data_IF_777452301222
#
_entry.id   IF_777452301222
#
_cell.length_a   1.000
_cell.length_b   1.000
_cell.length_c   1.000
_cell.angle_alpha   90.00
_cell.angle_beta   90.00
_cell.angle_gamma   90.00
#
_symmetry.space_group_name_H-M   'P 1'
#
loop_
_entity.id
_entity.type
_entity.pdbx_description
1 polymer ?
#
# COMPACT_ATOMS: atom_id res chain seq x y z
N UNK A 1 -31.99 16.49 -4.94
CA UNK A 1 -31.34 17.58 -5.74
C UNK A 1 -30.45 16.95 -7.32
N UNK A 2 -30.65 18.16 -8.14
CA UNK A 2 -30.86 16.83 -9.50
C UNK A 2 -29.13 16.36 -9.45
N UNK A 3 -28.98 15.37 -10.01
CA UNK A 3 -27.92 14.62 -10.97
C UNK A 3 -27.61 15.47 -11.75
N UNK A 4 -26.76 16.62 -11.66
CA UNK A 4 -25.77 17.01 -12.96
C UNK A 4 -25.51 16.45 -14.03
N UNK A 5 -26.32 16.39 -15.02
CA UNK A 5 -26.81 15.39 -16.05
C UNK A 5 -25.47 15.87 -17.23
N UNK A 6 -24.97 14.67 -16.62
CA UNK A 6 -22.93 14.45 -17.82
C UNK A 6 -23.29 13.90 -18.85
N UNK A 7 -23.28 15.07 -19.62
CA UNK A 7 -23.35 14.75 -21.27
C UNK A 7 -22.40 13.23 -21.41
N UNK A 8 -23.60 12.69 -22.01
CA UNK A 8 -22.76 11.49 -22.34
C UNK A 8 -21.77 11.18 -23.27
N UNK A 9 -20.79 10.13 -22.63
CA UNK A 9 -18.72 10.36 -22.86
C UNK A 9 -18.94 9.95 -24.22
N UNK A 10 -17.91 10.54 -25.01
CA UNK A 10 -17.77 10.14 -26.42
C UNK A 10 -16.86 8.99 -26.68
N UNK A 11 -17.63 7.75 -27.08
CA UNK A 11 -16.67 6.35 -27.06
C UNK A 11 -16.09 6.05 -27.76
N UNK A 12 -15.31 7.09 -28.52
CA UNK A 12 -14.16 7.24 -29.70
C UNK A 12 -13.12 7.82 -28.92
N UNK A 13 -13.71 9.04 -28.06
CA UNK A 13 -12.09 9.59 -27.56
C UNK A 13 -11.97 9.03 -26.39
N UNK A 14 -13.09 8.16 -25.82
CA UNK A 14 -12.57 7.19 -24.34
C UNK A 14 -11.98 6.08 -25.10
N UNK A 15 -12.04 5.28 -26.16
CA UNK A 15 -11.22 4.74 -26.73
C UNK A 15 -9.97 5.00 -27.20
N UNK A 16 -9.79 5.92 -27.51
CA UNK A 16 -8.11 6.93 -28.21
C UNK A 16 -7.63 7.28 -26.33
N UNK A 17 -8.49 7.69 -25.44
CA UNK A 17 -7.35 7.47 -24.41
C UNK A 17 -7.53 6.01 -24.36
N UNK A 18 -7.94 5.45 -23.60
CA UNK A 18 -7.25 4.03 -23.61
C UNK A 18 -6.17 3.60 -24.29
N UNK A 19 -5.94 3.40 -25.57
CA UNK A 19 -4.88 3.39 -26.39
C UNK A 19 -3.38 3.94 -26.11
N UNK A 20 -3.98 5.05 -25.69
CA UNK A 20 -2.70 6.18 -25.29
C UNK A 20 -2.23 6.03 -23.55
N UNK A 21 -3.01 5.10 -22.73
CA UNK A 21 -2.49 4.98 -21.63
C UNK A 21 -2.13 3.84 -21.93
N UNK A 22 -2.47 2.53 -22.71
CA UNK A 22 -2.06 1.45 -22.76
C UNK A 22 -0.61 1.28 -23.54
N UNK A 23 -0.47 1.89 -24.22
CA UNK A 23 0.72 2.72 -25.20
C UNK A 23 1.92 2.99 -23.68
N UNK A 24 1.45 4.01 -23.35
CA UNK A 24 2.32 4.57 -22.21
C UNK A 24 2.56 3.55 -20.92
N UNK A 25 1.97 2.46 -20.83
CA UNK A 25 2.04 1.38 -19.90
C UNK A 25 3.29 0.68 -20.67
N UNK A 26 2.92 -0.45 -21.86
CA UNK A 26 3.79 -0.91 -22.94
C UNK A 26 5.51 -0.41 -22.86
N UNK A 27 5.54 0.86 -23.36
CA UNK A 27 5.85 1.53 -23.79
C UNK A 27 6.91 2.39 -22.64
N UNK A 28 6.72 2.74 -21.72
CA UNK A 28 7.30 3.43 -20.59
C UNK A 28 7.20 2.96 -19.13
N UNK A 29 6.00 2.89 -19.03
CA UNK A 29 5.95 2.49 -17.48
C UNK A 29 6.03 1.31 -16.80
N UNK A 30 5.64 0.00 -17.45
CA UNK A 30 6.10 -1.14 -17.24
C UNK A 30 7.98 -1.75 -17.36
N UNK A 31 8.46 -1.22 -18.46
CA UNK A 31 10.10 -0.93 -18.62
C UNK A 31 10.81 -0.43 -17.08
N UNK A 32 10.10 0.82 -17.10
CA UNK A 32 11.01 1.67 -15.82
C UNK A 32 10.29 0.52 -14.61
N UNK A 33 9.07 0.43 -14.43
CA UNK A 33 9.10 -0.15 -13.10
C UNK A 33 10.30 -1.63 -12.96
N UNK A 34 9.79 -2.34 -13.90
CA UNK A 34 10.39 -3.42 -14.41
C UNK A 34 12.22 -2.82 -14.02
N UNK A 35 12.79 -2.27 -14.73
CA UNK A 35 14.29 -2.18 -14.53
C UNK A 35 14.49 -1.86 -13.15
N UNK A 36 13.83 -0.58 -12.50
CA UNK A 36 13.98 0.05 -11.62
C UNK A 36 13.91 -1.28 -9.65
N UNK A 37 12.66 -2.35 -9.99
CA UNK A 37 12.67 -3.13 -9.09
C UNK A 37 13.99 -4.44 -9.23
N UNK A 38 14.91 -4.61 -10.47
CA UNK A 38 15.49 -5.22 -10.67
C UNK A 38 16.91 -4.56 -9.90
N UNK A 39 16.97 -3.46 -10.23
CA UNK A 39 18.44 -2.53 -9.39
C UNK A 39 18.17 -2.53 -8.52
N UNK A 40 16.74 -2.49 -7.74
CA UNK A 40 16.93 -2.07 -5.99
C UNK A 40 16.44 -3.72 -5.26
N UNK A 41 16.60 -4.89 -6.14
CA UNK A 41 16.09 -5.51 -5.34
C UNK A 41 15.93 -6.29 -4.20
N UNK A 42 16.73 -5.14 -3.14
CA UNK A 42 17.09 -5.12 -1.69
C UNK A 42 16.79 -4.29 -1.28
N UNK A 43 15.79 -3.02 -1.88
CA UNK A 43 15.47 -1.81 -1.18
C UNK A 43 13.96 -2.37 -0.45
N UNK A 44 13.86 -1.98 1.03
CA UNK A 44 13.32 -2.29 2.03
C UNK A 44 13.20 -0.94 3.11
N UNK A 45 13.20 0.29 2.23
CA UNK A 45 13.47 1.35 3.43
C UNK A 45 11.83 1.56 3.98
N UNK A 46 11.84 1.30 4.92
CA UNK A 46 10.48 1.58 5.44
C UNK A 46 10.54 3.05 6.06
N UNK A 47 9.60 3.60 5.27
CA UNK A 47 9.64 4.83 5.46
C UNK A 47 8.20 4.93 6.70
N UNK A 48 8.13 6.05 7.59
CA UNK A 48 6.74 6.07 8.77
C UNK A 48 6.38 7.28 8.11
N UNK A 49 4.89 7.21 7.76
CA UNK A 49 4.13 8.59 7.65
C UNK A 49 4.82 9.90 8.53
N UNK A 50 5.01 10.72 7.75
CA UNK A 50 5.61 12.49 8.49
C UNK A 50 4.23 12.64 9.11
N UNK A 51 4.42 12.81 10.33
CA UNK A 51 3.22 13.52 11.20
C UNK A 51 2.59 15.24 11.15
N UNK A 52 1.83 15.25 11.40
CA UNK A 52 0.80 16.80 11.30
C UNK A 52 1.43 17.01 12.68
N UNK A 53 2.07 17.94 13.12
CA UNK A 53 2.85 19.04 14.35
C UNK A 53 1.23 19.92 14.52
N UNK A 54 0.80 19.70 15.67
CA UNK A 54 -0.09 20.68 15.60
C UNK A 54 -1.65 19.77 15.61
N UNK A 55 -1.76 18.68 15.16
CA UNK A 55 -3.01 18.42 14.73
C UNK A 55 -3.65 17.11 15.08
N UNK A 56 -3.82 16.77 16.39
CA UNK A 56 -3.99 15.63 17.49
C UNK A 56 -5.39 15.01 16.71
N UNK A 57 -6.38 16.06 16.27
CA UNK A 57 -7.68 15.29 16.15
C UNK A 57 -7.24 14.72 14.60
N UNK A 58 -7.08 15.07 13.59
CA UNK A 58 -6.68 14.27 12.28
C UNK A 58 -5.80 13.25 12.55
N UNK A 59 -4.55 13.37 13.60
CA UNK A 59 -3.81 12.22 13.78
C UNK A 59 -4.74 11.41 14.66
N UNK A 60 -5.41 11.29 15.14
CA UNK A 60 -6.45 10.28 15.93
C UNK A 60 -7.15 9.78 14.73
N UNK A 61 -7.54 10.43 13.80
CA UNK A 61 -8.48 9.73 12.92
C UNK A 61 -7.54 8.47 11.69
N UNK A 62 -6.61 9.17 11.36
CA UNK A 62 -5.05 8.39 10.68
C UNK A 62 -4.86 6.92 11.34
N UNK A 63 -4.61 7.28 12.71
CA UNK A 63 -4.73 6.33 13.52
C UNK A 63 -5.36 5.05 13.86
N UNK A 64 -6.81 5.48 14.09
CA UNK A 64 -8.18 4.73 13.55
C UNK A 64 -7.90 4.34 12.26
N UNK A 65 -8.01 4.74 11.46
CA UNK A 65 -8.04 4.07 9.70
C UNK A 65 -6.83 2.92 9.59
N UNK A 66 -5.88 3.59 10.06
CA UNK A 66 -4.80 2.02 9.52
C UNK A 66 -5.24 0.91 10.37
N UNK A 67 -5.74 1.05 11.89
CA UNK A 67 -6.01 0.36 12.96
C UNK A 67 -6.40 -0.68 12.69
N UNK A 68 -8.47 0.08 12.05
CA UNK A 68 -9.21 -0.64 11.38
C UNK A 68 -9.10 -1.14 10.23
N UNK A 69 -8.47 -0.10 9.32
CA UNK A 69 -7.91 -1.13 7.94
C UNK A 69 -7.00 -2.73 8.07
N UNK A 70 -6.51 -2.25 9.11
CA UNK A 70 -5.53 -3.84 9.94
C UNK A 70 -6.67 -5.07 10.45
N UNK A 71 -7.52 -4.23 11.24
CA UNK A 71 -8.02 -5.19 11.60
C UNK A 71 -9.40 -5.99 10.84
N UNK A 72 -9.37 -5.13 9.70
CA UNK A 72 -10.31 -5.74 8.65
C UNK A 72 -9.40 -6.62 7.26
N UNK A 73 -8.06 -7.02 7.75
CA UNK A 73 -7.46 -7.72 6.68
C UNK A 73 -6.68 -9.14 7.77
N UNK A 74 -7.77 -9.92 7.29
CA UNK A 74 -7.99 -11.29 8.02
C UNK A 74 -6.81 -12.55 7.86
N UNK A 75 -6.44 -11.98 6.34
CA UNK A 75 -5.47 -13.14 5.91
C UNK A 75 -3.94 -12.49 5.43
N UNK A 76 -3.09 -13.78 5.77
CA UNK A 76 -1.61 -13.34 5.82
C UNK A 76 -1.16 -13.04 4.22
N UNK A 77 -1.56 -11.89 3.54
CA UNK A 77 -0.67 -11.69 2.37
C UNK A 77 -1.29 -10.39 1.45
N UNK A 78 -0.52 -10.25 0.53
CA UNK A 78 -0.65 -9.20 -0.54
C UNK A 78 -2.45 -9.37 -1.13
N UNK A 79 -3.30 -10.16 -1.15
CA UNK A 79 -4.66 -10.27 -1.69
C UNK A 79 -5.89 -9.59 -0.79
N UNK A 80 -5.38 -9.48 0.34
CA UNK A 80 -6.32 -9.44 1.63
C UNK A 80 -5.79 -7.79 2.08
N UNK A 81 -5.25 -7.46 1.67
CA UNK A 81 -4.30 -5.98 2.00
C UNK A 81 -5.86 -4.79 2.01
N UNK A 82 -5.94 -4.48 3.00
CA UNK A 82 -7.45 -3.50 3.10
C UNK A 82 -7.19 -1.76 3.74
N UNK A 83 -7.73 -1.41 2.92
CA UNK A 83 -7.63 0.36 2.83
C UNK A 83 -9.14 0.72 3.91
N UNK A 84 -9.21 2.13 4.07
CA UNK A 84 -10.09 2.27 5.05
C UNK A 84 -10.30 4.26 4.77
N UNK A 85 -11.30 4.84 4.92
CA UNK A 85 -11.31 6.03 4.44
C UNK A 85 -12.37 6.63 5.06
N UNK A 86 -12.81 8.13 6.21
CA UNK A 86 -13.82 8.45 6.33
C UNK A 86 -14.18 9.57 4.90
N UNK A 87 -15.58 9.35 5.25
CA UNK A 87 -16.53 10.25 3.89
C UNK A 87 -17.19 11.02 4.77
N UNK A 88 -17.56 12.22 4.39
CA UNK A 88 -18.69 13.27 5.09
C UNK A 88 -19.99 12.92 4.27
N UNK A 89 -21.30 13.02 5.05
CA UNK A 89 -22.24 12.90 4.85
C UNK A 89 -22.74 14.27 4.49
N UNK A 90 -23.50 14.82 3.10
CA UNK A 90 -24.14 15.98 3.41
C UNK A 90 -25.18 16.12 4.16
N UNK A 91 -25.72 16.97 5.04
CA UNK A 91 -26.34 17.67 5.79
C UNK A 91 -26.50 15.99 7.07
N UNK A 92 -25.82 15.91 7.06
CA UNK A 92 -25.39 14.99 8.55
C UNK A 92 -24.22 15.10 9.52
N UNK A 93 -23.96 15.21 10.81
CA UNK A 93 -23.32 15.36 11.36
C UNK A 93 -22.53 13.90 11.83
N UNK A 94 -23.14 12.66 10.87
CA UNK A 94 -22.62 11.27 10.65
C UNK A 94 -21.23 11.40 9.56
N UNK A 95 -20.50 10.06 9.74
CA UNK A 95 -19.82 10.17 8.80
C UNK A 95 -19.75 8.98 8.38
N UNK A 96 -19.12 8.37 7.05
CA UNK A 96 -19.39 6.95 6.42
C UNK A 96 -17.94 6.20 6.07
N UNK A 97 -17.63 5.02 7.00
CA UNK A 97 -16.48 4.31 6.79
C UNK A 97 -16.24 3.52 5.38
N UNK A 98 -15.26 3.81 4.45
CA UNK A 98 -15.02 3.27 3.48
C UNK A 98 -14.35 2.02 3.71
N UNK A 99 -14.34 0.86 3.21
CA UNK A 99 -13.48 -0.07 3.09
C UNK A 99 -13.07 -0.78 1.28
N UNK A 100 -11.99 -1.14 1.18
CA UNK A 100 -11.67 -1.92 -0.14
C UNK A 100 -10.68 -2.56 0.02
N UNK A 101 -10.43 -3.68 -0.39
CA UNK A 101 -9.37 -4.75 0.28
C UNK A 101 -8.95 -4.93 -1.78
N UNK A 102 -7.93 -5.47 -1.67
CA UNK A 102 -6.98 -5.89 -2.94
C UNK A 102 -8.10 -6.75 -3.70
N UNK A 103 -8.47 -7.95 -3.20
CA UNK A 103 -9.53 -8.63 -3.91
C UNK A 103 -11.20 -8.68 -3.47
N UNK A 104 -11.29 -7.41 -2.99
CA UNK A 104 -12.47 -6.92 -2.30
C UNK A 104 -12.20 -7.29 -1.49
N UNK A 105 -13.76 -7.07 -0.28
CA UNK A 105 -14.37 -7.07 0.94
C UNK A 105 -15.07 -8.07 1.14
N UNK A 106 -14.58 -9.39 1.73
CA UNK A 106 -15.46 -10.61 2.20
C UNK A 106 -16.34 -10.32 2.95
N UNK A 107 -17.91 -10.46 2.53
CA UNK A 107 -19.02 -10.84 3.81
C UNK A 107 -18.48 -11.41 5.18
N UNK A 108 -17.81 -11.99 5.38
CA UNK A 108 -17.54 -12.80 6.66
C UNK A 108 -16.44 -10.94 7.59
N UNK A 109 -15.59 -10.62 6.49
CA UNK A 109 -15.26 -9.71 7.12
C UNK A 109 -15.45 -7.95 7.03
N UNK A 110 -16.87 -8.07 6.60
CA UNK A 110 -17.72 -6.81 6.58
C UNK A 110 -18.99 -7.05 8.05
N UNK A 111 -19.42 -8.69 7.87
CA UNK A 111 -19.87 -8.66 9.33
C UNK A 111 -19.00 -8.02 10.69
N UNK A 112 -17.77 -8.69 10.46
CA UNK A 112 -16.73 -8.72 11.69
C UNK A 112 -16.43 -7.23 11.70
N UNK A 113 -15.88 -6.46 10.77
CA UNK A 113 -16.43 -4.82 10.89
C UNK A 113 -17.67 -3.97 11.16
N UNK A 114 -18.75 -4.77 10.92
CA UNK A 114 -19.79 -3.94 11.51
C UNK A 114 -20.06 -4.35 12.96
N UNK A 115 -19.45 -5.55 13.39
CA UNK A 115 -19.75 -6.02 14.61
C UNK A 115 -19.01 -4.96 15.52
N UNK A 116 -17.31 -5.21 15.05
CA UNK A 116 -16.34 -4.36 15.85
C UNK A 116 -17.10 -2.69 16.04
N UNK A 117 -17.80 -2.26 14.64
CA UNK A 117 -18.69 -0.96 15.37
C UNK A 117 -19.52 -0.76 16.26
N UNK A 118 -20.30 -1.68 16.09
CA UNK A 118 -21.89 -2.01 16.82
C UNK A 118 -21.21 -1.99 18.37
N UNK A 119 -20.34 -2.56 18.32
CA UNK A 119 -19.80 -3.31 19.53
C UNK A 119 -19.07 -1.82 20.07
N UNK A 120 -18.19 -0.70 19.18
CA UNK A 120 -17.47 0.35 19.83
C UNK A 120 -18.56 1.29 19.79
N UNK A 121 -19.76 1.77 19.46
CA UNK A 121 -20.73 2.06 19.77
C UNK A 121 -21.49 2.85 20.89
N UNK A 122 -21.92 0.99 21.49
CA UNK A 122 -22.57 0.62 22.21
C UNK A 122 -21.91 0.52 23.77
N UNK A 123 -20.75 1.02 23.71
CA UNK A 123 -19.81 1.33 24.95
C UNK A 123 -20.23 2.71 25.63
N UNK A 124 -20.62 2.55 26.84
CA UNK A 124 -20.52 3.83 27.65
C UNK A 124 -19.02 4.44 28.04
N UNK A 125 -19.20 5.74 27.90
CA UNK A 125 -17.38 6.41 28.11
C UNK A 125 -17.29 6.00 29.21
N UNK A 126 -16.88 4.98 30.26
CA UNK A 126 -16.20 5.10 31.04
C UNK A 126 -15.02 4.18 30.87
N UNK A 127 -13.77 4.03 31.70
CA UNK A 127 -12.63 4.25 32.06
C UNK A 127 -11.82 2.56 31.45
N UNK A 128 -11.56 2.52 30.52
CA UNK A 128 -10.79 1.21 29.40
C UNK A 128 -9.90 0.46 29.96
N UNK A 129 -9.25 1.32 30.94
CA UNK A 129 -7.86 0.79 32.09
C UNK A 129 -8.39 0.01 33.06
N UNK A 130 -9.75 -0.05 33.81
CA UNK A 130 -10.61 -0.38 34.73
C UNK A 130 -10.81 -2.13 34.60
N UNK A 131 -11.62 -2.05 33.54
CA UNK A 131 -11.86 -3.42 32.66
C UNK A 131 -10.46 -4.34 32.30
N UNK A 132 -9.67 -3.54 31.81
CA UNK A 132 -8.29 -4.48 31.48
C UNK A 132 -7.81 -5.18 32.66
N UNK A 133 -7.51 -4.64 33.76
CA UNK A 133 -7.23 -5.06 35.47
C UNK A 133 -8.09 -5.96 35.95
N UNK A 134 -9.11 -5.70 35.90
CA UNK A 134 -9.97 -6.96 36.55
C UNK A 134 -9.69 -8.59 35.81
N UNK A 135 -9.52 -8.15 34.36
CA UNK A 135 -9.04 -9.60 33.52
C UNK A 135 -7.41 -9.80 33.45
N UNK A 136 -6.82 -8.79 34.21
CA UNK A 136 -5.07 -8.97 34.80
C UNK A 136 -5.32 -10.00 36.34
N UNK A 137 -6.28 -9.64 37.09
CA UNK A 137 -6.31 -10.42 37.98
C UNK A 137 -6.64 -12.16 38.11
N UNK A 138 -7.29 -12.30 37.05
CA UNK A 138 -7.63 -14.08 36.16
C UNK A 138 -6.44 -14.37 36.31
N UNK A 139 -5.62 -14.04 36.43
CA UNK A 139 -4.06 -14.90 35.97
C UNK A 139 -2.65 -14.69 36.94
N UNK A 140 -3.44 -14.45 37.70
CA UNK A 140 -2.42 -14.87 39.16
C UNK A 140 -2.67 -16.33 39.51
N UNK A 141 -3.51 -16.37 39.21
CA UNK A 141 -3.50 -17.97 39.16
C UNK A 141 -4.18 -19.39 38.50
N UNK A 142 -2.79 -19.43 37.78
CA UNK A 142 -2.87 -21.50 37.57
C UNK A 142 -1.99 -22.17 36.46
N UNK A 143 -1.44 -22.93 37.23
CA UNK A 143 -0.68 -23.93 36.69
C UNK A 143 -1.21 -24.68 35.44
N UNK A 144 -1.81 -23.99 34.72
CA UNK A 144 -2.69 -24.58 33.02
C UNK A 144 -2.18 -23.87 31.86
N UNK A 145 -2.04 -24.85 30.98
CA UNK A 145 -1.98 -23.67 29.18
C UNK A 145 -2.88 -22.46 29.33
N UNK A 146 -2.01 -21.92 29.01
CA UNK A 146 -2.86 -20.19 28.76
C UNK A 146 -3.50 -20.20 27.44
N UNK A 147 -4.85 -19.53 28.05
CA UNK A 147 -5.94 -19.20 26.74
C UNK A 147 -5.36 -18.35 26.36
N UNK A 148 -5.82 -18.58 24.76
CA UNK A 148 -5.46 -17.63 23.36
C UNK A 148 -4.93 -15.95 24.04
N UNK A 149 -6.11 -15.85 24.65
CA UNK A 149 -5.65 -13.91 25.03
C UNK A 149 -4.72 -13.92 26.06
N UNK A 150 -4.28 -14.54 26.68
CA UNK A 150 -3.00 -14.70 27.56
C UNK A 150 -1.45 -14.91 26.55
N UNK A 151 -1.95 -15.64 25.46
CA UNK A 151 -0.41 -15.16 24.22
C UNK A 151 -0.14 -14.09 23.82
N UNK A 152 -1.97 -13.81 23.49
CA UNK A 152 -1.91 -12.10 22.86
C UNK A 152 -1.49 -11.13 23.83
N UNK A 153 -1.79 -11.20 25.39
CA UNK A 153 -1.32 -10.39 26.22
C UNK A 153 0.48 -9.91 26.22
N UNK A 154 0.78 -11.10 26.62
CA UNK A 154 2.42 -11.11 26.52
C UNK A 154 3.14 -10.87 25.83
N UNK A 155 2.61 -11.66 24.34
CA UNK A 155 3.15 -10.68 22.94
C UNK A 155 3.59 -9.57 22.91
N UNK A 156 2.00 -8.57 23.08
CA UNK A 156 1.74 -7.63 23.31
C UNK A 156 2.92 -6.51 24.18
N UNK A 157 2.82 -6.98 25.81
CA UNK A 157 4.06 -6.43 26.33
C UNK A 157 5.51 -6.48 25.96
N UNK A 158 5.80 -7.94 25.13
CA UNK A 158 7.16 -8.04 24.83
C UNK A 158 7.52 -7.59 23.62
N UNK A 159 6.45 -6.30 22.68
CA UNK A 159 6.58 -5.78 21.56
C UNK A 159 7.13 -4.64 22.22
N UNK A 160 7.00 -4.14 23.50
CA UNK A 160 7.56 -2.76 23.98
C UNK A 160 8.51 -3.08 24.12
N UNK A 161 9.47 -3.98 25.22
CA UNK A 161 10.43 -3.81 25.85
C UNK A 161 11.17 -4.87 24.98
N UNK A 162 10.95 -5.64 25.02
CA UNK A 162 11.75 -6.70 24.73
C UNK A 162 11.86 -7.22 23.26
N UNK A 163 11.03 -6.74 22.58
CA UNK A 163 11.50 -7.57 20.93
C UNK A 163 12.95 -7.13 19.94
N UNK A 164 13.53 -5.73 20.72
CA UNK A 164 14.39 -5.69 20.18
C UNK A 164 15.78 -5.90 20.69
N UNK A 165 15.63 -6.96 21.68
CA UNK A 165 16.69 -7.43 22.39
C UNK A 165 16.37 -8.68 21.59
N UNK A 166 15.08 -9.64 21.23
CA UNK A 166 15.41 -10.65 20.52
C UNK A 166 15.69 -10.99 19.31
N UNK A 167 15.40 -9.36 18.75
CA UNK A 167 15.89 -9.66 17.26
C UNK A 167 17.35 -9.66 17.06
N UNK A 168 17.78 -8.49 18.25
CA UNK A 168 19.16 -8.60 18.09
C UNK A 168 20.54 -10.01 18.57
N UNK A 169 19.63 -10.70 18.62
CA UNK A 169 19.98 -12.48 18.73
C UNK A 169 19.90 -13.07 17.72
N UNK A 170 19.02 -12.81 16.38
CA UNK A 170 18.88 -13.44 15.32
C UNK A 170 20.24 -13.12 14.33
N UNK A 171 20.96 -14.68 13.70
CA UNK A 171 21.74 -14.65 12.97
C UNK A 171 21.95 -14.69 12.11
N UNK A 172 21.10 -15.52 11.47
CA UNK A 172 20.30 -15.63 10.66
C UNK A 172 18.77 -15.65 9.95
N UNK A 173 18.37 -15.67 8.76
CA UNK A 173 17.32 -15.62 8.25
C UNK A 173 16.38 -16.89 8.87
N UNK A 174 15.21 -16.33 9.16
CA UNK A 174 14.21 -17.58 9.60
C UNK A 174 15.05 -18.80 10.73
N UNK A 175 16.06 -18.31 11.55
CA UNK A 175 16.52 -18.89 13.11
C UNK A 175 15.30 -18.62 14.08
N UNK A 176 15.00 -19.51 14.39
CA UNK A 176 14.42 -19.07 15.72
C UNK A 176 13.92 -17.93 16.41
N UNK A 177 15.38 -16.79 16.72
CA UNK A 177 14.70 -15.77 17.74
C UNK A 177 14.01 -15.10 16.62
N UNK A 178 14.71 -15.11 15.14
CA UNK A 178 14.03 -14.56 14.18
C UNK A 178 12.43 -14.78 13.57
N UNK A 179 11.92 -15.97 13.79
CA UNK A 179 10.74 -16.06 14.05
C UNK A 179 9.81 -15.65 15.33
N UNK A 180 10.46 -16.01 16.56
CA UNK A 180 9.63 -16.12 17.37
C UNK A 180 9.43 -14.17 17.69
N UNK A 181 10.57 -13.30 17.13
CA UNK A 181 10.16 -12.12 17.01
C UNK A 181 9.01 -11.80 16.27
N UNK A 182 9.17 -12.05 14.87
CA UNK A 182 8.23 -12.08 14.27
C UNK A 182 7.06 -12.94 14.81
N UNK A 183 6.60 -13.49 15.37
CA UNK A 183 5.24 -14.33 16.02
C UNK A 183 5.30 -13.45 16.93
N UNK A 184 5.60 -13.17 17.99
CA UNK A 184 5.58 -12.06 19.01
C UNK A 184 5.07 -10.82 18.52
N UNK A 185 5.78 -10.01 17.29
CA UNK A 185 5.10 -8.95 17.06
C UNK A 185 3.38 -9.05 16.00
N UNK A 186 3.61 -9.80 15.48
CA UNK A 186 2.41 -10.50 14.79
C UNK A 186 0.73 -10.83 15.99
N UNK A 187 1.00 -11.42 17.10
CA UNK A 187 0.44 -11.81 17.87
C UNK A 187 -0.05 -10.43 18.90
N UNK A 188 0.98 -9.51 19.09
CA UNK A 188 0.62 -8.54 19.66
C UNK A 188 0.21 -7.31 18.95
N UNK A 189 -0.05 -7.38 17.72
CA UNK A 189 -0.30 -6.32 16.71
C UNK A 189 -1.93 -6.04 16.56
N UNK A 190 -2.56 -7.48 16.83
CA UNK A 190 -4.18 -7.11 16.76
C UNK A 190 -4.78 -6.46 18.02
N UNK A 191 -3.98 -6.87 19.25
CA UNK A 191 -4.20 -6.20 20.36
C UNK A 191 -3.94 -4.37 20.69
N UNK A 192 -2.66 -4.12 20.37
CA UNK A 192 -2.13 -2.52 19.78
C UNK A 192 -3.10 -1.91 18.93
N UNK A 193 -3.68 -2.48 17.94
CA UNK A 193 -4.23 -1.78 16.77
C UNK A 193 -6.32 -1.67 17.04
N UNK A 194 -6.23 -2.77 18.09
CA UNK A 194 -7.90 -2.26 18.78
C UNK A 194 -7.81 -1.55 19.94
N UNK A 195 -6.70 -1.36 20.63
CA UNK A 195 -5.94 -0.20 21.85
C UNK A 195 -6.16 1.00 21.06
N UNK A 196 -5.57 1.32 19.98
CA UNK A 196 -5.20 2.50 19.20
C UNK A 196 -6.60 2.95 18.81
N UNK A 197 -7.68 2.40 17.99
CA UNK A 197 -9.06 1.91 17.59
C UNK A 197 -9.80 3.01 18.46
N UNK A 198 -9.71 2.35 20.26
CA UNK A 198 -10.26 2.79 20.98
C UNK A 198 -9.99 4.33 21.76
N UNK A 199 -8.33 4.31 21.75
CA UNK A 199 -7.94 5.80 21.87
C UNK A 199 -8.48 6.34 21.03
N UNK A 200 -8.21 6.47 20.00
CA UNK A 200 -8.22 7.12 18.67
C UNK A 200 -10.13 7.98 18.87
N UNK A 201 -11.13 6.60 18.86
CA UNK A 201 -12.70 7.42 19.32
C UNK A 201 -12.63 7.82 20.81
N UNK A 202 -11.94 8.03 21.94
CA UNK A 202 -11.61 8.75 22.80
C UNK A 202 -11.12 10.16 22.71
N UNK A 203 -9.64 10.11 21.69
CA UNK A 203 -9.46 11.50 21.63
C UNK A 203 -10.10 12.25 20.63
N UNK A 204 -11.33 11.47 19.67
CA UNK A 204 -11.83 12.28 18.67
C UNK A 204 -13.20 11.23 18.28
N UNK A 205 -14.17 12.50 19.82
CA UNK A 205 -16.14 12.30 19.43
C UNK A 205 -15.95 12.02 18.39
N UNK A 206 -15.62 12.32 17.47
CA UNK A 206 -16.84 12.64 15.87
C UNK A 206 -16.55 11.25 15.59
N UNK A 207 -15.57 10.48 16.02
CA UNK A 207 -15.67 8.81 15.26
C UNK A 207 -16.38 7.97 16.37
N UNK A 208 -17.51 8.53 17.27
CA UNK A 208 -18.44 7.96 17.17
C UNK A 208 -19.71 8.08 16.69
N UNK A 209 -19.72 9.13 15.91
CA UNK A 209 -20.86 9.11 14.91
C UNK A 209 -20.40 8.65 13.46
N UNK A 210 -19.58 7.61 13.33
CA UNK A 210 -19.32 6.77 12.32
C UNK A 210 -20.80 6.13 11.96
N UNK A 211 -21.21 6.06 10.91
CA UNK A 211 -22.71 5.48 10.76
C UNK A 211 -22.47 4.07 10.53
N UNK A 212 -23.35 3.19 10.94
CA UNK A 212 -23.38 1.76 11.02
C UNK A 212 -23.71 1.11 9.78
N UNK A 213 -23.58 1.76 8.55
CA UNK A 213 -23.45 1.25 7.41
C UNK A 213 -21.86 1.60 7.06
N UNK A 214 -21.15 0.54 6.35
CA UNK A 214 -20.41 0.36 5.99
C UNK A 214 -20.16 0.35 4.48
N UNK A 215 -19.56 1.52 3.36
CA UNK A 215 -19.75 0.93 2.50
C UNK A 215 -17.79 0.22 1.61
N UNK A 216 -18.85 -0.79 1.26
CA UNK A 216 -17.51 -1.38 0.31
C UNK A 216 -17.37 -1.06 -0.85
N UNK A 217 -16.17 -0.84 -1.51
CA UNK A 217 -15.46 -0.84 -2.68
C UNK A 217 -15.30 -2.22 -3.30
N UNK A 218 -16.15 -2.25 -5.10
CA UNK A 218 -15.90 -3.39 -5.27
C UNK A 218 -14.19 -3.76 -5.83
N UNK A 219 -13.75 -4.42 -6.24
CA UNK A 219 -12.07 -4.27 -6.43
C UNK A 219 -12.36 -4.31 -7.78
N UNK A 220 -11.35 -3.85 -8.74
CA UNK A 220 -11.38 -4.19 -10.19
C UNK A 220 -10.98 -5.26 -10.62
N UNK A 221 -11.23 -6.09 -12.19
CA UNK A 221 -11.06 -7.02 -12.26
C UNK A 221 -9.24 -7.44 -12.33
N UNK A 222 -9.07 -8.10 -11.91
CA UNK A 222 -7.78 -8.45 -12.36
C UNK A 222 -7.27 -8.97 -13.90
N UNK A 223 -6.23 -8.20 -14.20
CA UNK A 223 -5.72 -8.18 -15.92
C UNK A 223 -3.84 -8.86 -16.18
N UNK A 224 -3.86 -9.83 -16.93
CA UNK A 224 -3.04 -9.58 -17.62
C UNK A 224 -1.97 -8.43 -18.43
N UNK A 225 -0.94 -8.24 -17.90
CA UNK A 225 -0.19 -7.63 -18.67
C UNK A 225 1.24 -8.78 -19.37
N UNK A 226 1.17 -8.00 -20.91
CA UNK A 226 2.25 -8.69 -21.75
C UNK A 226 3.46 -7.61 -21.74
N UNK A 227 4.57 -8.20 -20.85
CA UNK A 227 5.72 -7.34 -21.19
C UNK A 227 6.73 -7.63 -23.05
N UNK A 228 6.46 -6.75 -23.55
CA UNK A 228 6.92 -7.50 -24.87
C UNK A 228 8.35 -6.77 -24.46
N UNK A 229 8.86 -7.87 -25.05
CA UNK A 229 11.12 -7.74 -25.54
C UNK A 229 11.91 -6.81 -25.56
N UNK A 230 10.71 -5.77 -26.68
CA UNK A 230 11.25 -4.57 -27.65
C UNK A 230 11.35 -3.75 -26.61
N UNK A 231 10.42 -3.48 -25.69
CA UNK A 231 10.57 -2.21 -24.82
C UNK A 231 11.73 -2.89 -23.61
N UNK A 232 11.90 -3.64 -23.21
CA UNK A 232 13.06 -3.96 -22.52
C UNK A 232 14.36 -4.34 -22.20
N UNK A 233 15.06 -3.41 -23.18
CA UNK A 233 16.16 -3.45 -23.08
C UNK A 233 16.49 -2.41 -22.04
N UNK A 234 17.58 -2.45 -20.85
CA UNK A 234 17.93 -1.79 -20.02
C UNK A 234 18.52 -0.46 -20.34
N UNK A 235 19.74 -0.41 -21.08
CA UNK A 235 20.30 0.66 -21.68
C UNK A 235 19.77 1.69 -22.37
N UNK A 236 18.41 1.19 -23.66
CA UNK A 236 17.34 2.08 -23.88
C UNK A 236 16.62 2.70 -22.86
N UNK A 237 16.43 1.69 -21.98
CA UNK A 237 15.45 2.42 -21.34
C UNK A 237 16.23 3.94 -20.14
N UNK A 238 17.62 3.69 -19.77
CA UNK A 238 18.14 4.72 -19.32
C UNK A 238 18.19 6.14 -20.09
N UNK A 239 18.62 5.60 -21.82
CA UNK A 239 18.31 6.27 -22.99
C UNK A 239 17.45 7.18 -22.61
N UNK A 240 16.16 6.49 -22.77
CA UNK A 240 14.79 7.39 -22.92
C UNK A 240 14.70 8.06 -21.29
N UNK A 241 15.03 7.84 -20.28
CA UNK A 241 15.10 8.33 -19.13
C UNK A 241 15.84 9.70 -18.95
N UNK A 242 17.16 9.48 -19.71
CA UNK A 242 17.97 10.42 -19.76
C UNK A 242 17.62 11.82 -20.85
N UNK A 243 16.94 11.34 -22.08
CA UNK A 243 16.15 12.21 -23.00
C UNK A 243 14.83 12.80 -22.23
N UNK A 244 14.16 11.97 -21.79
CA UNK A 244 13.06 12.60 -20.56
C UNK A 244 13.67 13.86 -19.15
N UNK A 245 14.84 13.70 -18.89
CA UNK A 245 15.41 14.32 -17.54
C UNK A 245 15.39 15.78 -18.09
N UNK A 246 15.32 16.86 -17.21
CA UNK A 246 15.61 18.24 -16.96
C UNK A 246 17.46 17.88 -16.64
N UNK A 247 18.00 17.36 -16.52
CA UNK A 247 19.46 17.25 -15.71
C UNK A 247 20.47 16.45 -16.99
N UNK A 248 20.63 17.94 -17.95
CA UNK A 248 21.52 17.73 -18.56
C UNK A 248 23.07 17.74 -18.33
N UNK A 249 23.47 17.45 -16.79
CA UNK A 249 24.77 17.56 -16.65
C UNK A 249 25.65 16.23 -17.03
N UNK A 250 25.94 16.19 -17.98
CA UNK A 250 26.75 14.93 -18.94
C UNK A 250 27.92 14.41 -17.85
N UNK A 251 28.09 14.78 -16.44
CA UNK A 251 29.14 14.23 -15.86
C UNK A 251 28.29 13.19 -15.20
N UNK A 252 26.69 13.55 -14.78
CA UNK A 252 26.07 12.61 -13.99
C UNK A 252 25.58 11.76 -14.67
N UNK A 253 25.35 11.80 -16.17
CA UNK A 253 24.57 11.33 -17.50
C UNK A 253 25.86 9.86 -17.26
N UNK A 254 27.08 10.04 -17.49
CA UNK A 254 28.43 9.34 -18.14
C UNK A 254 28.32 8.43 -16.49
N UNK A 255 28.15 8.71 -15.76
CA UNK A 255 28.06 8.10 -14.23
C UNK A 255 26.90 6.96 -14.34
N UNK A 256 25.78 7.23 -14.54
CA UNK A 256 24.62 6.22 -15.11
C UNK A 256 24.67 5.45 -16.09
N UNK A 257 25.57 5.49 -16.91
CA UNK A 257 25.37 4.97 -17.82
C UNK A 257 26.79 3.76 -17.75
N UNK A 258 28.01 4.65 -17.08
CA UNK A 258 28.69 3.72 -16.91
C UNK A 258 28.47 2.29 -15.89
N UNK A 259 27.40 2.87 -14.82
CA UNK A 259 27.01 2.27 -13.81
C UNK A 259 26.11 1.30 -14.20
N UNK A 260 25.17 1.66 -15.16
CA UNK A 260 24.64 0.05 -15.75
C UNK A 260 25.18 -0.84 -16.49
N UNK A 261 25.98 -0.24 -17.86
CA UNK A 261 27.36 -1.07 -18.35
C UNK A 261 27.74 -2.44 -17.03
N UNK A 262 28.73 -1.68 -15.46
CA UNK A 262 28.98 -2.70 -15.37
C UNK A 262 28.28 -3.46 -14.35
N UNK A 263 26.49 -3.23 -13.89
CA UNK A 263 26.06 -4.03 -13.76
C UNK A 263 24.74 -5.05 -14.94
N UNK A 264 24.92 -4.72 -16.38
CA UNK A 264 24.30 -5.24 -16.93
C UNK A 264 25.59 -5.35 -18.45
N UNK A 265 26.44 -6.08 -18.58
CA UNK A 265 28.12 -6.00 -19.12
C UNK A 265 27.10 -6.61 -20.71
N UNK A 266 27.86 -6.08 -21.78
CA UNK A 266 27.19 -6.68 -23.09
C UNK A 266 27.26 -7.91 -23.25
N UNK A 267 28.32 -8.95 -22.38
CA UNK A 267 29.01 -10.37 -22.70
C UNK A 267 27.63 -11.26 -21.92
N UNK A 268 27.24 -10.69 -20.65
CA UNK A 268 26.43 -11.43 -19.52
C UNK A 268 25.02 -11.04 -19.72
N UNK A 269 24.74 -9.96 -19.59
CA UNK A 269 23.75 -9.17 -20.00
C UNK A 269 22.58 -9.92 -18.74
N UNK A 270 23.11 -9.81 -17.52
CA UNK A 270 22.38 -10.43 -16.19
C UNK A 270 20.64 -9.78 -16.26
N UNK A 271 20.89 -8.59 -16.75
CA UNK A 271 19.49 -7.76 -16.24
C UNK A 271 18.63 -7.77 -17.11
N UNK A 272 19.14 -7.50 -18.28
CA UNK A 272 18.32 -7.62 -19.80
C UNK A 272 18.06 -9.56 -19.58
N UNK A 273 18.29 -10.57 -19.15
CA UNK A 273 17.79 -11.57 -19.25
C UNK A 273 16.97 -11.71 -18.35
N UNK A 274 16.99 -11.29 -17.33
CA UNK A 274 16.26 -11.54 -15.96
C UNK A 274 14.76 -10.54 -16.81
N UNK A 275 14.92 -9.37 -17.35
CA UNK A 275 13.72 -8.79 -17.87
C UNK A 275 12.72 -9.16 -19.01
N UNK A 276 13.30 -10.16 -19.71
CA UNK A 276 12.79 -10.37 -20.78
C UNK A 276 12.39 -12.29 -20.48
N UNK A 277 13.25 -12.59 -19.55
CA UNK A 277 12.89 -13.76 -18.50
C UNK A 277 11.26 -14.66 -19.48
N UNK A 278 10.82 -15.57 -19.01
CA UNK A 278 9.31 -15.89 -19.40
C UNK A 278 8.81 -16.10 -18.26
N UNK A 279 9.37 -16.03 -17.11
CA UNK A 279 8.81 -15.15 -15.40
C UNK A 279 8.03 -14.19 -15.29
N UNK A 280 8.83 -13.37 -16.12
CA UNK A 280 8.26 -12.01 -16.38
C UNK A 280 7.58 -11.55 -17.43
N UNK A 281 7.54 -11.91 -18.93
CA UNK A 281 7.13 -11.99 -20.05
C UNK A 281 5.05 -11.61 -19.79
N UNK A 282 4.93 -12.58 -19.02
CA UNK A 282 3.17 -12.44 -18.43
C UNK A 282 3.17 -11.68 -16.81
N UNK A 283 2.72 -10.98 -16.92
CA UNK A 283 2.12 -9.69 -15.19
C UNK A 283 0.91 -10.24 -14.87
N UNK A 284 0.42 -10.70 -13.74
CA UNK A 284 -0.96 -10.33 -13.25
C UNK A 284 -1.42 -9.07 -12.46
N UNK A 285 -1.64 -8.04 -12.79
CA UNK A 285 -1.82 -6.80 -12.58
C UNK A 285 -2.56 -6.48 -12.23
N UNK A 286 -3.02 -5.72 -10.96
CA UNK A 286 -4.09 -5.70 -9.81
C UNK A 286 -4.11 -3.76 -9.28
N UNK A 287 -5.15 -3.07 -9.18
CA UNK A 287 -5.49 -1.94 -8.66
C UNK A 287 -4.97 -2.60 -7.10
N UNK A 288 -4.50 -1.74 -6.07
CA UNK A 288 -4.32 -2.03 -4.88
C UNK A 288 -5.34 -1.11 -3.94
N UNK A 289 -5.41 -1.25 -2.79
CA UNK A 289 -6.56 -1.45 -1.93
C UNK A 289 -6.76 0.14 -1.90
N UNK A 290 -5.98 0.83 -1.73
CA UNK A 290 -5.38 2.56 -1.18
C UNK A 290 -6.04 2.97 -2.39
N UNK A 291 -5.52 2.83 -3.69
CA UNK A 291 -5.82 3.48 -5.23
C UNK A 291 -7.31 3.23 -5.18
N UNK A 292 -8.15 1.92 -4.94
CA UNK A 292 -9.42 2.00 -5.39
C UNK A 292 -9.91 2.88 -4.36
N UNK A 293 -9.88 3.10 -3.27
CA UNK A 293 -10.42 4.04 -2.65
C UNK A 293 -10.35 5.93 -2.59
N UNK A 294 -9.08 6.12 -3.39
CA UNK A 294 -8.23 7.51 -3.99
C UNK A 294 -8.98 7.37 -5.02
N UNK A 295 -9.62 6.56 -5.83
CA UNK A 295 -10.19 6.60 -6.90
C UNK A 295 -11.34 6.82 -7.05
N UNK A 296 -12.20 6.63 -6.00
CA UNK A 296 -13.77 6.38 -5.67
C UNK A 296 -13.63 8.17 -5.05
N UNK A 297 -12.81 8.46 -4.51
CA UNK A 297 -13.24 10.08 -4.08
C UNK A 297 -12.82 10.79 -4.92
N UNK A 298 -11.63 11.02 -5.81
CA UNK A 298 -10.91 11.41 -7.15
C UNK A 298 -12.43 11.97 -7.96
N UNK A 299 -13.36 10.65 -8.40
CA UNK A 299 -14.26 10.40 -9.30
C UNK A 299 -15.49 11.33 -9.01
N UNK A 300 -16.17 10.73 -8.04
CA UNK A 300 -17.26 11.07 -7.49
C UNK A 300 -17.26 13.28 -6.81
N UNK A 301 -17.63 13.64 -7.42
CA UNK A 301 -18.06 15.04 -7.09
C UNK A 301 -18.51 15.32 -5.56
N UNK A 302 -19.60 14.13 -5.27
CA UNK A 302 -20.15 14.25 -3.61
C UNK A 302 -19.33 13.80 -2.73
N UNK A 303 -18.17 12.91 -3.03
CA UNK A 303 -17.57 12.54 -1.90
C UNK A 303 -16.63 13.66 -1.54
N UNK A 304 -16.70 13.35 -0.45
CA UNK A 304 -15.76 14.71 0.76
C UNK A 304 -15.15 13.79 1.58
N UNK A 305 -13.36 14.00 2.29
CA UNK A 305 -13.23 13.43 2.95
C UNK A 305 -13.49 14.52 4.25
N UNK A 306 -13.69 13.61 5.49
CA UNK A 306 -14.16 14.69 6.66
C UNK A 306 -12.36 15.65 7.22
N UNK A 307 -13.49 16.55 7.41
CA UNK A 307 -12.41 17.96 7.46
C UNK A 307 -11.12 18.10 6.14
N UNK A 308 -11.49 17.91 5.52
CA UNK A 308 -10.66 17.64 4.19
C UNK A 308 -9.67 17.16 4.36
N UNK A 309 -9.62 15.84 5.20
CA UNK A 309 -8.19 15.18 5.66
C UNK A 309 -8.26 14.24 4.67
N UNK A 310 -7.50 14.36 3.59
CA UNK A 310 -7.30 13.27 2.40
C UNK A 310 -6.58 11.97 2.60
N UNK A 311 -6.97 11.74 3.70
CA UNK A 311 -5.65 10.32 4.65
C UNK A 311 -6.82 8.71 3.44
N UNK A 312 -6.52 7.84 3.70
CA UNK A 312 -6.27 6.77 3.58
C UNK A 312 -5.71 5.89 3.97
N UNK A 313 -6.61 5.34 5.38
CA UNK A 313 -5.37 4.53 6.12
C UNK A 313 -5.29 2.33 5.35
N UNK A 314 -4.34 2.63 5.61
CA UNK A 314 -4.41 1.09 5.28
C UNK A 314 -3.66 -0.21 5.97
N UNK A 315 -3.81 -1.50 5.90
CA UNK A 315 -3.02 -2.68 7.03
C UNK A 315 -1.99 -2.63 6.78
N UNK A 316 -1.22 -2.22 6.05
CA UNK A 316 0.10 -2.30 5.67
C UNK A 316 1.00 -1.05 5.22
N UNK A 317 2.24 -0.38 4.71
CA UNK A 317 2.37 0.51 4.36
C UNK A 317 2.24 0.26 3.08
N UNK A 318 2.36 1.46 2.52
CA UNK A 318 1.67 1.58 0.68
C UNK A 318 3.19 1.05 0.17
N UNK A 319 3.22 0.31 -1.24
CA UNK A 319 4.39 -0.38 -1.67
C UNK A 319 4.62 1.05 -2.92
N UNK A 320 5.72 1.02 -3.53
CA UNK A 320 6.73 2.31 -4.20
C UNK A 320 5.31 2.94 -4.98
N UNK A 321 5.13 2.15 -5.81
CA UNK A 321 3.51 2.84 -7.10
C UNK A 321 2.80 3.27 -6.44
N UNK A 322 1.82 3.26 -5.03
CA UNK A 322 0.84 3.74 -4.22
C UNK A 322 1.51 5.16 -3.84
N UNK A 323 2.61 4.48 -3.16
CA UNK A 323 3.17 5.82 -2.58
C UNK A 323 3.53 7.38 -3.29
N UNK A 324 4.49 6.88 -4.63
CA UNK A 324 3.99 7.70 -5.57
C UNK A 324 3.08 8.41 -6.47
N UNK A 325 2.33 7.26 -6.70
CA UNK A 325 0.74 7.71 -6.97
C UNK A 325 -0.09 9.10 -5.92
N UNK A 326 0.22 8.38 -4.86
CA UNK A 326 -0.27 9.57 -3.88
C UNK A 326 0.22 11.28 -3.66
N UNK A 327 1.72 10.89 -3.91
CA UNK A 327 2.56 11.85 -4.12
C UNK A 327 2.41 12.74 -5.23
N UNK A 328 2.35 12.22 -6.29
CA UNK A 328 2.33 13.22 -7.77
C UNK A 328 0.83 13.58 -7.93
N UNK A 329 -0.49 13.26 -7.12
CA UNK A 329 -2.08 13.10 -6.85
C UNK A 329 -2.18 14.72 -7.25
N UNK A 330 -2.61 15.59 -8.58
CA UNK A 330 -3.40 16.67 -8.43
C UNK A 330 -4.47 16.83 -7.50
N UNK A 331 -4.71 16.13 -6.54
CA UNK A 331 -5.89 16.12 -5.29
C UNK A 331 -5.26 16.62 -3.72
N UNK A 332 -3.86 16.45 -3.59
CA UNK A 332 -3.13 16.69 -2.62
C UNK A 332 -3.39 15.71 -1.29
N UNK A 333 -3.22 14.22 -1.64
CA UNK A 333 -3.30 13.34 -0.64
C UNK A 333 -2.27 13.45 -0.02
N UNK A 334 -2.91 13.05 1.73
CA UNK A 334 -1.75 12.98 2.57
C UNK A 334 -0.82 11.51 2.36
N UNK A 335 0.05 12.00 2.43
CA UNK A 335 1.57 10.67 1.99
C UNK A 335 1.06 9.68 3.20
N UNK A 336 1.16 8.35 3.02
CA UNK A 336 0.78 7.20 3.66
C UNK A 336 2.63 6.78 4.23
N UNK A 337 2.80 6.30 5.40
CA UNK A 337 3.70 5.03 5.14
C UNK A 337 4.11 4.39 3.94
N UNK A 338 5.34 4.05 3.88
CA UNK A 338 5.54 3.22 2.49
C UNK A 338 6.54 2.44 3.22
N UNK A 339 6.51 0.82 2.80
CA UNK A 339 7.58 -0.54 2.68
C UNK A 339 8.92 0.04 1.56
N UNK A 340 8.68 0.62 0.57
CA UNK A 340 9.67 0.80 -0.64
C UNK A 340 9.68 -0.17 -1.64
N UNK A 341 8.76 -1.43 -1.11
CA UNK A 341 9.03 -2.77 -2.50
C UNK A 341 8.20 -2.25 -3.64
N UNK A 342 9.38 -2.13 -4.79
CA UNK A 342 8.05 -1.96 -6.36
C UNK A 342 7.65 -3.61 -6.55
N UNK A 343 6.47 -3.17 -6.40
CA UNK A 343 5.04 -4.33 -7.01
C UNK A 343 5.19 -4.51 -8.83
N UNK A 344 5.67 -5.10 -9.33
CA UNK A 344 5.62 -4.91 -10.67
C UNK A 344 3.84 -5.34 -11.06
N UNK A 345 3.19 -6.21 -10.31
CA UNK A 345 1.92 -6.31 -10.23
C UNK A 345 0.77 -5.23 -10.09
N UNK A 346 1.63 -4.32 -9.53
CA UNK A 346 0.87 -3.08 -9.49
C UNK A 346 0.60 -2.28 -10.37
N UNK A 347 -1.15 -1.74 -10.69
CA UNK A 347 -1.36 -1.02 -11.96
C UNK A 347 -2.38 0.12 -11.16
N UNK A 348 -2.85 1.48 -11.86
CA UNK A 348 -3.62 2.67 -11.88
C UNK A 348 -4.51 2.27 -11.84
N UNK A 349 -5.93 3.01 -10.92
CA UNK A 349 -7.29 3.29 -11.79
C UNK A 349 -7.33 3.26 -12.84
N UNK A 350 -8.48 1.89 -13.39
CA UNK A 350 -8.83 1.74 -14.43
C UNK A 350 -10.51 1.32 -14.85
N UNK A 351 -11.19 1.34 -13.77
CA UNK A 351 -12.58 1.01 -13.79
C UNK A 351 -13.52 2.48 -14.26
N UNK A 352 -14.43 2.11 -15.12
CA UNK A 352 -15.58 2.89 -15.63
C UNK A 352 -14.78 4.28 -16.19
N UNK A 353 -13.49 4.61 -17.24
CA UNK A 353 -13.07 5.78 -17.36
C UNK A 353 -13.92 5.96 -19.08
N UNK A 354 -14.20 7.27 -18.23
CA UNK A 354 -14.60 8.83 -19.36
C UNK A 354 -13.78 9.83 -19.68
N UNK A 355 -13.74 10.53 -20.73
CA UNK A 355 -12.41 11.18 -21.31
C UNK A 355 -11.57 11.26 -20.52
N UNK A 356 -12.39 12.43 -19.34
CA UNK A 356 -11.55 13.30 -19.02
C UNK A 356 -11.05 12.34 -18.12
N UNK A 357 -11.15 11.14 -17.11
CA UNK A 357 -10.42 10.18 -16.83
C UNK A 357 -9.57 9.37 -17.23
N UNK A 358 -9.85 9.06 -18.67
CA UNK A 358 -8.67 8.99 -19.14
C UNK A 358 -6.98 10.00 -19.36
N UNK A 359 -7.69 11.05 -19.65
CA UNK A 359 -6.54 11.85 -19.69
C UNK A 359 -5.85 12.14 -18.12
N UNK A 360 -6.78 12.01 -17.19
CA UNK A 360 -6.49 12.14 -15.93
C UNK A 360 -5.43 11.20 -15.79
N UNK A 361 -5.15 9.49 -15.72
CA UNK A 361 -5.04 8.61 -15.93
C UNK A 361 -3.47 8.46 -16.60
N UNK A 362 -4.10 9.15 -17.66
CA UNK A 362 -2.38 9.43 -18.43
C UNK A 362 -1.63 10.42 -18.03
N UNK A 363 -2.29 10.93 -17.47
CA UNK A 363 -0.84 12.66 -17.19
C UNK A 363 -0.55 11.63 -15.46
N UNK A 364 -0.97 10.91 -14.84
CA UNK A 364 -0.50 10.44 -13.74
C UNK A 364 0.65 9.31 -14.31
N UNK A 365 0.19 8.66 -15.06
CA UNK A 365 1.58 7.31 -15.78
C UNK A 365 2.32 8.37 -15.79
N UNK A 366 2.39 9.53 -16.66
CA UNK A 366 3.90 10.30 -17.28
C UNK A 366 4.04 10.61 -16.04
N UNK A 367 3.51 10.99 -14.85
CA UNK A 367 4.38 11.64 -13.64
C UNK A 367 4.80 10.78 -12.86
N UNK A 368 4.05 9.93 -12.51
CA UNK A 368 5.16 8.27 -12.04
C UNK A 368 5.96 8.02 -12.59
N UNK A 369 5.73 7.55 -14.02
CA UNK A 369 7.07 7.31 -15.08
C UNK A 369 8.09 8.11 -14.97
N UNK A 370 8.19 9.49 -14.78
CA UNK A 370 9.28 10.22 -14.72
C UNK A 370 9.99 10.54 -13.53
N UNK A 371 8.82 10.21 -12.07
CA UNK A 371 9.43 10.27 -11.30
C UNK A 371 10.26 8.69 -10.72
N UNK A 372 10.03 7.52 -11.57
CA UNK A 372 10.86 6.16 -11.37
C UNK A 372 11.85 6.69 -12.24
N UNK A 373 11.77 7.41 -13.48
CA UNK A 373 13.27 7.48 -13.97
C UNK A 373 14.35 8.11 -13.62
N UNK A 374 13.50 9.08 -12.42
CA UNK A 374 14.40 10.14 -11.95
C UNK A 374 15.19 9.24 -10.79
N UNK A 375 14.34 8.33 -10.10
CA UNK A 375 15.04 7.33 -9.13
C UNK A 375 16.01 6.81 -9.14
N UNK A 376 15.97 5.79 -10.75
CA UNK A 376 16.96 4.79 -11.34
C UNK A 376 17.66 5.93 -11.75
N UNK A 377 17.90 6.80 -12.21
CA UNK A 377 18.91 8.10 -12.50
C UNK A 377 19.77 8.06 -10.94
N UNK A 378 18.90 8.41 -10.06
CA UNK A 378 19.47 8.93 -8.98
C UNK A 378 20.27 8.02 -8.14
N UNK A 379 19.96 6.08 -8.17
CA UNK A 379 20.31 5.16 -7.93
C UNK A 379 22.11 5.16 -8.76
N UNK A 380 21.58 5.19 -9.85
CA UNK A 380 23.04 4.91 -10.85
C UNK A 380 24.12 5.84 -10.30
N UNK A 381 23.56 6.97 -10.07
CA UNK A 381 24.55 8.26 -9.75
C UNK A 381 24.78 7.52 -8.20
N UNK A 382 24.71 6.99 -7.40
CA UNK A 382 24.80 7.01 -6.36
C UNK A 382 26.36 6.24 -6.08
N UNK A 383 26.86 6.59 -4.99
CA UNK A 383 28.42 5.68 -4.56
C UNK A 383 27.90 4.32 -3.88
N UNK A 384 28.03 3.63 -4.02
CA UNK A 384 28.05 2.15 -3.22
C UNK A 384 28.09 2.23 -2.08
N UNK A 385 26.90 1.74 -1.70
CA UNK A 385 26.59 1.90 0.16
C UNK A 385 27.60 0.50 0.35
N UNK A 386 28.33 0.39 1.35
CA UNK A 386 29.03 -0.59 2.07
C UNK A 386 27.98 -1.91 2.43
N UNK A 387 28.18 -3.04 1.96
CA UNK A 387 26.26 -4.18 2.40
C UNK A 387 26.38 -3.86 3.90
N UNK A 388 25.58 -2.80 4.15
CA UNK A 388 24.38 -2.51 4.99
C UNK A 388 23.26 -4.09 5.09
N UNK A 389 23.38 -5.28 5.06
CA UNK A 389 22.30 -6.48 5.05
C UNK A 389 21.82 -6.23 6.70
N UNK A 390 20.71 -5.17 5.90
CA UNK A 390 19.28 -5.08 6.84
C UNK A 390 17.87 -5.48 6.26
N UNK A 391 18.27 -7.17 6.14
CA UNK A 391 16.82 -7.79 5.73
C UNK A 391 15.60 -7.81 6.81
N UNK A 392 14.89 -7.79 6.39
CA UNK A 392 13.38 -7.83 7.39
C UNK A 392 12.35 -8.16 6.18
N UNK A 393 11.87 -9.65 6.35
CA UNK A 393 11.05 -10.58 6.07
C UNK A 393 9.46 -9.73 6.30
N UNK A 394 9.15 -9.26 4.64
CA UNK A 394 7.72 -9.51 4.50
C UNK A 394 8.02 -10.04 3.55
N UNK A 395 8.12 -11.68 2.84
CA UNK A 395 7.61 -12.81 2.33
C UNK A 395 6.32 -13.29 3.33
N UNK A 396 5.32 -12.62 2.42
CA UNK A 396 4.34 -13.48 1.75
C UNK A 396 4.52 -13.40 0.27
N UNK A 397 4.19 -14.64 -0.65
CA UNK A 397 4.13 -15.04 -1.90
C UNK A 397 3.44 -13.93 -2.39
N UNK A 398 4.22 -12.96 -3.15
CA UNK A 398 3.33 -12.22 -3.93
C UNK A 398 3.37 -12.70 -5.37
N UNK A 399 4.12 -13.53 -5.10
CA UNK A 399 3.45 -14.60 -6.71
C UNK A 399 2.09 -14.84 -6.71
N UNK A 400 1.50 -14.58 -7.42
CA UNK A 400 0.05 -15.43 -7.74
C UNK A 400 1.19 -16.78 -8.48
N UNK A 401 0.43 -17.96 -7.46
CA UNK A 401 0.31 -19.33 -8.04
C UNK A 401 -0.40 -19.31 -9.63
N UNK A 402 0.63 -19.42 -10.51
CA UNK A 402 -0.19 -19.26 -12.12
C UNK A 402 -0.03 -21.04 -11.91
N UNK A 403 -1.02 -21.64 -11.55
CA UNK A 403 -2.15 -22.86 -11.49
C UNK A 403 -1.18 -23.65 -13.09
N UNK A 404 -0.80 -24.26 -13.09
CA UNK A 404 -0.86 -24.59 -14.91
C UNK A 404 -1.87 -25.71 -14.55
N UNK A 405 -2.93 -25.93 -15.03
CA UNK A 405 -3.62 -27.09 -15.13
C UNK A 405 -2.92 -28.12 -16.33
N UNK A 406 -2.86 -28.89 -15.69
CA UNK A 406 -2.15 -29.99 -16.57
C UNK A 406 -3.26 -30.84 -17.23
N UNK A 407 -3.48 -30.63 -18.62
CA UNK A 407 -4.12 -31.84 -19.22
C UNK A 407 -3.54 -32.61 -19.55
#
# INVERSE_FOLDING_TARGET
MGEANIPPSDPRAVREGKEKIRKVEETTLYPRISLYELLTKWKSEDEPRKRSEGDSKNEARRHFLDSFAYLCDVEKGGKTVTAAALRSLPNSDETNLLLAANEGIRDEVLRYAKNILSQLKSMPEEDIVQTLRKKLKILYDTQKPLPTEKYIDICFEMRREELQGIRGRSTEPNDDFCNLSHYIWRIGATREKANMVVKAMDEDRSLRHISSEIETIKAPVVKEMVLDSRYMNPHEILHDIYNDSKYKEASQAEKAFLRLYQLDPAGERPIYTEMVSAKRSRVVTRVHAELQVADVFSRRQHYKFVADDKYIGCSKPACYFCYEWFSTHKHGYVRPATHGKIILGCRGPDHELNETGAEVILNMYKGISRQIGQHIFEFLCQKLPERSGQYMSTEAETRATSHVSLG
#
